data_IF_763003693606
#
_entry.id   IF_763003693606
#
_cell.length_a   1.000
_cell.length_b   1.000
_cell.length_c   1.000
_cell.angle_alpha   90.00
_cell.angle_beta   90.00
_cell.angle_gamma   90.00
#
_symmetry.space_group_name_H-M   'P 1'
#
loop_
_entity.id
_entity.type
_entity.pdbx_description
1 polymer ?
#
# COMPACT_ATOMS: atom_id res chain seq x y z
N UNK A 1 -0.31 18.71 -2.62
CA UNK A 1 0.69 18.18 -1.88
C UNK A 1 2.08 17.72 -2.11
N UNK A 2 2.98 18.65 -1.72
CA UNK A 2 4.45 18.04 -1.63
C UNK A 2 4.53 16.77 -1.15
N UNK A 3 4.87 16.05 -1.21
CA UNK A 3 5.24 14.91 -0.50
C UNK A 3 6.49 14.72 0.77
N UNK A 4 5.79 14.52 1.73
CA UNK A 4 7.66 15.06 2.88
C UNK A 4 7.94 13.65 3.07
N UNK A 5 9.50 13.64 3.07
CA UNK A 5 9.70 12.43 3.46
C UNK A 5 9.39 11.59 4.43
N UNK A 6 8.46 12.14 4.85
CA UNK A 6 8.02 11.37 5.91
C UNK A 6 6.75 10.29 5.21
N UNK A 7 5.90 10.57 4.50
CA UNK A 7 4.95 10.35 3.69
C UNK A 7 5.59 9.07 2.77
N UNK A 8 6.93 9.13 2.41
CA UNK A 8 7.16 8.37 1.40
C UNK A 8 7.43 7.16 2.46
N UNK A 9 8.47 7.31 3.69
CA UNK A 9 9.06 6.53 4.59
C UNK A 9 7.76 5.68 4.94
N UNK A 10 6.61 6.16 5.11
CA UNK A 10 4.95 5.28 5.71
C UNK A 10 4.71 4.53 4.72
N UNK A 11 4.38 5.48 3.58
CA UNK A 11 3.66 4.62 2.47
C UNK A 11 5.04 2.92 2.13
N UNK A 12 6.04 3.34 2.13
CA UNK A 12 6.98 2.22 1.64
C UNK A 12 6.94 1.26 2.54
N UNK A 13 6.97 1.53 4.04
CA UNK A 13 6.92 0.46 5.08
C UNK A 13 5.23 -0.03 5.14
N UNK A 14 4.23 0.41 4.81
CA UNK A 14 3.61 0.03 5.25
C UNK A 14 2.77 -0.36 3.67
N UNK A 15 3.30 -0.09 2.62
CA UNK A 15 3.20 -1.18 1.56
C UNK A 15 3.84 -2.52 1.37
N UNK A 16 5.03 -2.49 2.53
CA UNK A 16 5.83 -4.00 2.30
C UNK A 16 5.15 -4.86 3.44
N UNK A 17 4.25 -4.21 4.84
CA UNK A 17 3.70 -5.20 5.56
C UNK A 17 2.57 -5.96 5.02
N UNK A 18 1.40 -4.65 4.62
CA UNK A 18 0.65 -5.26 3.79
C UNK A 18 0.22 -5.90 2.64
N UNK A 19 1.84 -6.32 1.86
CA UNK A 19 2.27 -6.79 0.98
C UNK A 19 2.22 -8.56 1.34
N UNK A 20 3.07 -8.27 2.25
CA UNK A 20 3.46 -9.79 3.15
C UNK A 20 2.44 -10.64 3.79
N UNK A 21 1.48 -9.86 4.02
CA UNK A 21 -0.39 -10.40 4.70
C UNK A 21 -0.82 -10.83 4.01
N UNK A 22 -0.73 -10.06 2.49
CA UNK A 22 -1.56 -10.29 1.58
C UNK A 22 -1.14 -11.65 0.68
N UNK A 23 0.06 -12.18 0.12
CA UNK A 23 0.43 -12.62 -0.32
C UNK A 23 -0.69 -14.22 -0.82
N UNK A 24 -0.80 -14.98 0.68
CA UNK A 24 -1.70 -15.88 0.61
C UNK A 24 -2.86 -15.98 0.08
N UNK A 25 -3.37 -14.29 -0.35
CA UNK A 25 -4.71 -14.20 -0.58
C UNK A 25 -4.60 -13.64 -2.42
N UNK A 26 -3.41 -14.18 -2.90
CA UNK A 26 -3.05 -13.53 -4.24
C UNK A 26 -3.28 -11.81 -4.17
N UNK A 27 -3.17 -11.41 -3.47
CA UNK A 27 -3.89 -9.91 -3.32
C UNK A 27 -2.35 -8.44 -3.09
N UNK A 28 -1.92 -7.75 -3.52
CA UNK A 28 -0.86 -7.10 -3.72
C UNK A 28 -1.24 -5.30 -3.80
N UNK A 29 -0.88 -4.46 -2.81
CA UNK A 29 -0.92 -3.11 -2.81
C UNK A 29 -0.63 -2.39 -4.18
N UNK A 30 -1.96 -2.06 -4.67
CA UNK A 30 -1.39 -1.61 -6.05
C UNK A 30 -0.82 0.48 -5.58
N UNK A 31 -1.31 1.03 -4.92
CA UNK A 31 -1.25 2.28 -4.43
C UNK A 31 -1.52 2.67 -3.04
N UNK A 32 -1.05 3.25 -2.24
CA UNK A 32 -1.84 4.25 -1.49
C UNK A 32 -1.95 5.73 -1.65
N UNK A 33 -3.23 6.12 -0.79
CA UNK A 33 -3.34 7.37 -0.60
C UNK A 33 -3.58 8.39 0.86
N UNK A 34 -2.67 9.17 1.31
CA UNK A 34 -3.03 9.88 2.75
C UNK A 34 -3.67 10.97 2.14
N UNK A 35 -4.90 11.52 2.66
CA UNK A 35 -5.49 12.06 3.01
C UNK A 35 -5.50 12.84 4.41
N UNK A 36 -5.35 14.17 4.20
CA UNK A 36 -5.53 15.27 5.55
C UNK A 36 -6.59 16.15 5.54
N UNK A 37 -7.64 16.02 5.99
CA UNK A 37 -8.74 16.15 6.22
C UNK A 37 -8.58 16.82 7.83
N UNK A 38 -9.61 16.49 8.88
CA UNK A 38 -9.61 16.58 9.81
C UNK A 38 -8.69 15.67 10.44
N UNK A 39 -8.74 14.65 10.26
CA UNK A 39 -8.11 13.57 10.57
C UNK A 39 -7.17 12.60 9.40
N UNK A 40 -5.90 11.97 9.51
CA UNK A 40 -5.44 11.25 8.63
C UNK A 40 -5.73 10.17 8.46
N UNK A 41 -6.19 10.30 7.20
CA UNK A 41 -7.09 8.79 6.39
C UNK A 41 -6.22 8.14 5.22
N UNK A 42 -5.84 6.89 5.60
CA UNK A 42 -5.06 6.22 4.90
C UNK A 42 -6.30 5.48 3.75
N UNK A 43 -6.28 5.47 2.41
CA UNK A 43 -7.16 4.66 1.70
C UNK A 43 -5.64 3.28 0.69
N UNK A 44 -6.15 2.20 0.82
CA UNK A 44 -5.09 0.78 0.44
C UNK A 44 -5.96 0.29 -0.72
N UNK A 45 -5.37 0.34 -1.83
CA UNK A 45 -6.19 0.19 -2.97
C UNK A 45 -5.56 -1.13 -3.09
N UNK A 46 -5.96 -2.46 -3.29
CA UNK A 46 -5.27 -3.89 -3.61
C UNK A 46 -6.03 -4.30 -5.22
N UNK A 47 -4.95 -4.78 -5.63
CA UNK A 47 -5.05 -5.77 -6.87
C UNK A 47 -4.82 -7.47 -6.76
N UNK A 48 -5.25 -8.25 -7.66
CA UNK A 48 -5.00 -9.78 -7.51
C UNK A 48 -3.83 -9.47 -8.36
N UNK A 49 -2.97 -10.57 -7.85
CA UNK A 49 -1.49 -11.15 -8.66
C UNK A 49 -1.82 -12.21 -9.78
N UNK A 50 -2.08 -11.51 -10.90
CA UNK A 50 -2.13 -13.55 -11.63
C UNK A 50 -1.45 -14.46 -11.21
N UNK A 51 -1.43 -15.53 -11.50
CA UNK A 51 -1.32 -16.82 -10.83
C UNK A 51 0.13 -17.27 -11.69
N UNK A 52 0.35 -16.47 -12.82
CA UNK A 52 2.05 -16.85 -13.51
C UNK A 52 2.96 -15.82 -12.80
N UNK A 53 3.15 -15.23 -11.64
CA UNK A 53 4.23 -14.64 -10.87
C UNK A 53 4.29 -15.23 -9.66
N UNK A 54 4.02 -16.75 -9.21
CA UNK A 54 4.30 -17.52 -8.02
C UNK A 54 5.02 -18.58 -8.87
N UNK A 55 6.36 -18.21 -8.75
CA UNK A 55 7.77 -18.96 -8.73
C UNK A 55 8.61 -19.02 -7.83
#
# INVERSE_FOLDING_TARGET
MEKTVVVDVMESKIKHEINEVLKPLELKVEKIEFDYKERLLLTINLETIPISQVV
#
